data_IF_810729676124
#
_entry.id   IF_810729676124
#
_cell.length_a   1.000
_cell.length_b   1.000
_cell.length_c   1.000
_cell.angle_alpha   90.00
_cell.angle_beta   90.00
_cell.angle_gamma   90.00
#
_symmetry.space_group_name_H-M   'P 1'
#
loop_
_entity.id
_entity.type
_entity.pdbx_description
1 polymer ?
#
# COMPACT_ATOMS: atom_id res chain seq x y z
N UNK A 1 5.65 1.89 16.14
CA UNK A 1 4.67 3.05 15.81
C UNK A 1 4.85 3.43 14.34
N UNK A 2 3.75 3.47 13.61
CA UNK A 2 3.33 3.64 12.28
C UNK A 2 3.17 5.42 12.04
N UNK A 3 4.40 6.02 12.00
CA UNK A 3 4.09 6.99 12.15
C UNK A 3 2.79 7.68 10.74
N UNK A 4 2.67 7.04 9.44
CA UNK A 4 2.08 7.03 8.32
C UNK A 4 0.40 6.90 9.09
N UNK A 5 -0.15 6.37 9.89
CA UNK A 5 -1.75 5.64 10.37
C UNK A 5 -2.09 7.08 11.20
N UNK A 6 -0.53 7.32 12.11
CA UNK A 6 -1.38 8.70 13.28
C UNK A 6 -1.36 10.15 12.26
N UNK A 7 -0.32 10.17 11.56
CA UNK A 7 -0.33 10.94 10.69
C UNK A 7 -2.12 11.84 10.17
N UNK A 8 -2.48 10.47 9.06
CA UNK A 8 -3.58 10.85 8.23
C UNK A 8 -4.75 10.27 9.03
N UNK A 9 -4.97 9.62 10.07
CA UNK A 9 -5.69 9.93 11.16
C UNK A 9 -6.40 11.47 12.12
N UNK A 10 -5.35 11.98 11.86
CA UNK A 10 -5.32 13.60 12.29
C UNK A 10 -5.50 14.41 11.21
N UNK A 11 -4.92 14.54 10.11
CA UNK A 11 -4.99 15.01 9.26
C UNK A 11 -6.19 15.46 7.83
N UNK A 12 -6.29 13.71 8.12
CA UNK A 12 -7.67 13.18 6.76
C UNK A 12 -8.51 12.20 7.78
N UNK A 13 -9.64 12.81 8.90
CA UNK A 13 -9.86 11.54 9.50
C UNK A 13 -11.03 11.03 9.23
N UNK A 14 -11.15 11.25 7.57
CA UNK A 14 -11.90 10.45 7.01
C UNK A 14 -11.74 9.24 6.08
N UNK A 15 -10.35 9.36 5.85
CA UNK A 15 -9.53 8.20 4.96
C UNK A 15 -10.10 6.82 5.84
N UNK A 16 -9.81 5.57 5.74
CA UNK A 16 -10.32 4.57 5.85
C UNK A 16 -9.38 3.45 5.56
N UNK A 17 -8.34 3.99 4.45
CA UNK A 17 -7.70 3.22 3.70
C UNK A 17 -6.50 3.66 2.89
N UNK A 18 -5.53 3.51 2.93
CA UNK A 18 -4.21 3.75 1.43
C UNK A 18 -4.17 2.33 1.16
N UNK A 19 -4.25 2.93 -0.72
CA UNK A 19 -3.61 1.96 -2.05
C UNK A 19 -2.54 2.32 -2.31
N UNK A 20 -1.98 0.88 -2.94
CA UNK A 20 -0.86 1.35 -3.62
C UNK A 20 -0.34 0.32 -4.58
N UNK A 21 0.16 1.31 -5.58
CA UNK A 21 0.30 -0.07 -7.12
C UNK A 21 1.32 0.24 -7.16
N UNK A 22 2.23 -1.81 -6.96
CA UNK A 22 3.77 -1.91 -6.33
C UNK A 22 3.90 -2.79 -7.80
N UNK A 23 4.89 -2.41 -8.07
CA UNK A 23 4.88 -3.14 -9.09
C UNK A 23 5.89 -4.75 -9.11
N UNK A 24 4.61 -5.46 -10.03
CA UNK A 24 5.06 -6.81 -9.22
C UNK A 24 6.79 -7.46 -8.98
N UNK A 25 7.56 -6.83 -9.80
CA UNK A 25 9.00 -6.98 -9.98
C UNK A 25 9.77 -5.94 -9.14
N UNK A 26 9.06 -4.80 -8.33
CA UNK A 26 9.42 -4.24 -7.09
C UNK A 26 9.46 -5.25 -5.99
N UNK A 27 10.39 -5.99 -5.38
CA UNK A 27 10.10 -6.93 -4.48
C UNK A 27 10.56 -6.28 -3.33
N UNK A 28 11.71 -5.18 -2.91
CA UNK A 28 12.03 -4.56 -1.81
C UNK A 28 11.30 -3.68 -1.72
N UNK A 29 9.98 -2.86 -2.59
CA UNK A 29 8.90 -2.34 -2.47
C UNK A 29 7.73 -3.42 -1.22
N UNK A 30 7.31 -4.16 -2.30
CA UNK A 30 6.63 -5.08 -1.48
C UNK A 30 6.89 -5.65 -0.37
N UNK A 31 7.91 -5.92 0.07
CA UNK A 31 8.48 -6.58 1.56
C UNK A 31 8.45 -5.32 2.15
N UNK A 32 8.95 -4.11 1.96
CA UNK A 32 8.82 -3.16 2.92
C UNK A 32 7.30 -2.54 3.54
N UNK A 33 6.66 -2.89 2.54
CA UNK A 33 5.15 -2.12 2.58
C UNK A 33 4.11 -3.48 3.34
N UNK A 34 4.58 -4.86 2.77
CA UNK A 34 4.54 -5.75 3.86
C UNK A 34 4.96 -5.43 5.51
N UNK A 35 6.03 -5.05 5.43
CA UNK A 35 6.71 -4.86 7.28
C UNK A 35 5.72 -3.68 8.04
N UNK A 36 5.58 -2.54 6.93
CA UNK A 36 4.52 -1.44 7.96
C UNK A 36 3.01 -1.97 7.59
N UNK A 37 2.84 -3.15 7.51
CA UNK A 37 1.34 -3.05 7.60
C UNK A 37 0.27 -3.38 6.19
N UNK A 38 0.87 -3.26 5.39
CA UNK A 38 0.27 -3.00 3.78
C UNK A 38 -0.06 -4.54 3.52
N UNK A 39 -1.24 -4.95 3.26
CA UNK A 39 -1.39 -6.19 2.85
C UNK A 39 -1.89 -6.47 1.20
N UNK A 40 -1.29 -7.09 0.35
CA UNK A 40 -1.68 -7.61 -0.49
C UNK A 40 -2.95 -7.91 -0.84
N UNK A 41 -3.62 -7.17 -1.53
CA UNK A 41 -5.40 -7.71 -2.01
C UNK A 41 -5.89 -8.52 -2.90
N UNK A 42 -4.52 -9.12 -3.91
CA UNK A 42 -4.80 -9.85 -4.83
C UNK A 42 -5.30 -9.22 -5.68
N UNK A 43 -5.81 -8.38 -6.26
CA UNK A 43 -6.05 -7.38 -7.47
C UNK A 43 -4.56 -7.25 -7.86
N UNK A 44 -4.81 -6.69 -9.12
CA UNK A 44 -3.61 -6.64 -10.30
C UNK A 44 -4.09 -6.02 -11.31
N UNK A 45 -3.36 -5.20 -11.79
CA UNK A 45 -3.51 -3.74 -12.49
C UNK A 45 -2.31 -3.93 -13.34
N UNK A 46 -2.76 -3.68 -15.05
CA UNK A 46 -1.38 -4.04 -16.21
C UNK A 46 -1.15 -2.25 -15.75
N UNK A 47 -0.09 -1.73 -16.23
CA UNK A 47 0.97 -0.92 -15.94
C UNK A 47 2.08 -1.04 -17.15
N UNK A 48 2.29 0.40 -17.43
CA UNK A 48 3.40 0.44 -18.54
C UNK A 48 4.46 -0.57 -18.40
N UNK A 49 4.94 -0.75 -17.38
CA UNK A 49 6.05 -1.74 -17.59
C UNK A 49 5.82 -2.88 -16.72
N UNK A 50 4.32 -3.33 -16.84
CA UNK A 50 3.97 -4.71 -16.31
C UNK A 50 3.10 -4.94 -15.38
N UNK A 51 2.17 -6.14 -14.45
CA UNK A 51 1.84 -5.82 -13.54
C UNK A 51 1.93 -5.11 -12.15
N UNK A 52 0.96 -4.83 -11.88
CA UNK A 52 1.16 -3.99 -10.36
C UNK A 52 0.38 -4.36 -9.20
N UNK A 53 0.72 -5.15 -8.69
CA UNK A 53 -0.32 -5.09 -7.37
C UNK A 53 -0.74 -4.02 -6.37
N UNK A 54 -1.81 -4.86 -6.29
CA UNK A 54 -3.00 -3.39 -5.19
C UNK A 54 -2.53 -4.30 -3.92
N UNK A 55 -1.63 -3.32 -3.20
CA UNK A 55 -1.76 -3.22 -1.59
C UNK A 55 -2.31 -1.95 -0.88
N UNK A 56 -2.61 -2.74 0.24
CA UNK A 56 -3.80 -1.54 1.03
C UNK A 56 -3.39 -1.76 2.54
N UNK A 57 -3.61 -0.36 3.60
CA UNK A 57 -3.62 -0.24 4.86
C UNK A 57 -4.55 0.39 5.29
N UNK A 58 -5.27 -0.71 5.99
CA UNK A 58 -6.43 -0.32 7.10
C UNK A 58 -6.22 1.06 8.53
N UNK A 59 -6.94 2.30 7.71
CA UNK A 59 -6.47 3.30 9.26
C UNK A 59 -7.73 2.91 9.96
#
# INVERSE_FOLDING_TARGET
MLLLKEFVTTEFPHCKEFVLEVNHKNIAAQQLYGKTGFQDTGKRKSGPIGELLIMSLKV
#
